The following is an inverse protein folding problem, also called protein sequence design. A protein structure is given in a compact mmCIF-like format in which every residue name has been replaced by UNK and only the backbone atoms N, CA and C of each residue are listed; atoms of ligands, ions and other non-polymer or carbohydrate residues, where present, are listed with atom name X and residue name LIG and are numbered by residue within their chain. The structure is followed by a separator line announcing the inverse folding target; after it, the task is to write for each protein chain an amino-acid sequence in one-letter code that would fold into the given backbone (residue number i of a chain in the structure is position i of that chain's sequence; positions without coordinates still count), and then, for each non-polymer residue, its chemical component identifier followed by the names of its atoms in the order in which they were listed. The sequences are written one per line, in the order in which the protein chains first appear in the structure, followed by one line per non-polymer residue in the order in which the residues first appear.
data_IF_144690905490
#
_entry.id   IF_144690905490
#
_cell.length_a   1.000
_cell.length_b   1.000
_cell.length_c   1.000
_cell.angle_alpha   90.00
_cell.angle_beta   90.00
_cell.angle_gamma   90.00
#
_symmetry.space_group_name_H-M   'P 1'
#
loop_
_entity.id
_entity.type
_entity.pdbx_description
1 polymer ?
#
# COMPACT_ATOMS: atom_id res chain seq x y z
N UNK A 1 6.27 0.25 9.41
CA UNK A 1 4.94 -0.79 9.33
C UNK A 1 4.82 -1.59 11.02
N UNK A 2 4.07 -1.85 11.35
CA UNK A 2 3.64 -2.69 12.60
C UNK A 2 4.67 -3.56 12.57
N UNK A 3 4.88 -4.35 13.87
CA UNK A 3 5.72 -4.96 14.51
C UNK A 3 5.04 -6.76 13.76
N UNK A 4 3.81 -6.54 14.12
CA UNK A 4 2.81 -7.64 13.33
C UNK A 4 3.56 -7.80 11.96
N UNK A 5 3.21 -6.67 11.30
CA UNK A 5 3.09 -6.41 9.34
C UNK A 5 4.81 -7.52 9.22
N UNK A 6 5.73 -6.28 10.14
CA UNK A 6 7.10 -6.97 9.75
C UNK A 6 7.20 -8.29 9.91
N UNK A 7 6.74 -8.77 11.29
CA UNK A 7 7.15 -10.42 10.92
C UNK A 7 6.26 -11.26 10.25
N UNK A 8 5.54 -10.92 9.73
CA UNK A 8 4.73 -11.63 8.55
C UNK A 8 5.45 -11.78 7.26
N UNK A 9 5.87 -10.58 7.00
CA UNK A 9 6.56 -10.18 6.11
C UNK A 9 8.19 -11.40 5.88
N UNK A 10 8.78 -11.04 6.78
CA UNK A 10 10.17 -11.28 7.45
C UNK A 10 9.57 -13.36 6.92
N UNK A 11 8.21 -13.24 7.88
CA UNK A 11 7.94 -14.88 7.66
C UNK A 11 7.61 -15.57 5.90
N UNK A 12 7.50 -14.79 5.69
CA UNK A 12 7.21 -15.01 3.80
C UNK A 12 8.49 -15.12 3.37
N UNK A 13 9.49 -13.66 3.12
CA UNK A 13 10.35 -14.05 2.82
C UNK A 13 12.03 -15.10 3.42
N UNK A 14 11.39 -15.49 4.59
CA UNK A 14 12.17 -16.75 4.81
C UNK A 14 11.62 -17.55 4.40
N UNK A 15 10.33 -17.94 3.47
CA UNK A 15 9.92 -19.31 3.16
C UNK A 15 10.60 -19.18 1.45
N UNK A 16 10.76 -17.98 0.77
CA UNK A 16 11.14 -17.36 -0.31
C UNK A 16 12.86 -17.27 -0.31
N UNK A 17 13.52 -18.78 0.23
CA UNK A 17 15.13 -18.48 0.35
C UNK A 17 16.39 -18.06 -0.86
N UNK A 18 15.25 -18.36 -1.75
CA UNK A 18 15.98 -17.77 -3.41
C UNK A 18 16.55 -16.29 -3.00
N UNK A 19 15.76 -15.26 -2.03
CA UNK A 19 15.59 -13.75 -2.56
C UNK A 19 17.08 -13.69 -1.78
N UNK A 20 16.89 -14.10 0.01
CA UNK A 20 18.10 -14.27 0.68
C UNK A 20 19.27 -14.99 0.45
N UNK A 21 19.51 -15.99 -0.06
CA UNK A 21 20.42 -16.56 -0.72
C UNK A 21 21.36 -15.63 -1.72
N UNK A 22 20.66 -14.57 -2.43
CA UNK A 22 21.39 -13.49 -3.26
C UNK A 22 21.89 -12.38 -2.28
N UNK A 23 21.57 -12.57 -1.18
CA UNK A 23 22.08 -11.02 -0.24
C UNK A 23 21.16 -9.88 -0.56
N UNK A 24 20.09 -9.75 -0.80
CA UNK A 24 19.28 -8.89 -0.79
C UNK A 24 18.62 -8.49 0.07
N UNK A 25 19.15 -6.92 0.09
CA UNK A 25 18.41 -6.01 1.61
C UNK A 25 17.03 -5.50 1.41
N UNK A 26 16.34 -6.09 1.65
CA UNK A 26 14.96 -5.81 1.29
C UNK A 26 14.54 -5.10 2.99
N UNK A 27 13.99 -3.52 2.68
CA UNK A 27 13.31 -2.84 3.66
C UNK A 27 12.07 -2.60 3.59
N UNK A 28 11.10 -2.49 4.52
CA UNK A 28 9.70 -2.53 4.80
C UNK A 28 9.44 -1.29 5.15
N UNK A 29 8.65 -0.52 4.43
CA UNK A 29 7.79 0.73 4.66
C UNK A 29 6.51 1.16 4.22
N UNK A 30 5.94 1.16 5.88
CA UNK A 30 4.16 1.76 5.96
C UNK A 30 4.03 2.76 5.51
N UNK A 31 2.97 2.83 4.33
CA UNK A 31 2.24 4.01 3.68
C UNK A 31 1.06 4.55 3.98
N UNK A 32 0.86 5.98 4.31
CA UNK A 32 -0.48 6.29 4.79
C UNK A 32 -1.78 6.05 3.66
N UNK A 33 -1.38 6.37 2.20
CA UNK A 33 -1.91 6.22 1.34
C UNK A 33 -1.51 5.35 -0.24
N UNK A 34 -2.23 4.83 -0.87
CA UNK A 34 -1.50 4.43 -1.96
C UNK A 34 -2.81 3.80 -3.19
N UNK A 35 -2.48 3.64 -4.24
CA UNK A 35 -3.05 2.86 -4.99
C UNK A 35 -3.66 1.32 -5.04
N UNK A 36 -2.38 0.88 -4.51
CA UNK A 36 -2.15 -0.62 -4.30
C UNK A 36 -1.70 -1.29 -3.04
N UNK A 37 -1.73 -2.47 -2.56
CA UNK A 37 -2.09 -2.85 -1.22
C UNK A 37 -0.54 -2.95 -0.91
N UNK A 38 0.16 -3.68 -1.37
CA UNK A 38 1.41 -3.83 -1.57
C UNK A 38 2.05 -3.47 -2.85
N UNK A 39 3.57 -2.69 -2.99
CA UNK A 39 4.32 -1.84 -3.86
C UNK A 39 5.52 -2.32 -3.50
N UNK A 40 6.28 -3.23 -4.72
CA UNK A 40 7.60 -3.27 -4.40
C UNK A 40 8.35 -2.30 -5.66
N UNK A 41 9.48 -1.81 -5.01
CA UNK A 41 10.36 -0.99 -6.07
C UNK A 41 11.56 -1.26 -5.45
N UNK A 42 12.62 -1.04 -6.65
CA UNK A 42 14.13 -1.14 -6.54
C UNK A 42 13.99 -0.04 -5.62
N UNK A 43 15.42 0.07 -5.05
CA UNK A 43 16.02 1.10 -4.31
C UNK A 43 16.42 2.53 -5.57
N UNK A 44 16.49 3.83 -4.63
CA UNK A 44 17.12 4.42 -5.65
C UNK A 44 18.41 5.18 -5.00
N UNK A 45 19.31 5.51 -6.13
CA UNK A 45 20.67 5.40 -5.86
C UNK A 45 20.69 6.71 -4.68
N UNK A 46 19.88 7.05 -4.38
CA UNK A 46 19.73 8.57 -3.74
C UNK A 46 19.31 7.62 -2.06
N UNK A 47 18.87 6.70 -2.29
CA UNK A 47 18.29 5.73 -0.68
C UNK A 47 19.18 5.27 -0.45
N UNK A 48 20.08 4.49 -1.47
CA UNK A 48 20.82 3.17 -1.29
C UNK A 48 22.22 3.94 -0.64
N UNK A 49 22.17 5.69 -0.77
CA UNK A 49 23.71 5.95 -0.58
C UNK A 49 23.14 6.84 0.66
N UNK A 50 21.78 6.79 1.27
CA UNK A 50 21.60 7.39 2.76
C UNK A 50 21.74 6.38 3.60
N UNK A 51 20.94 5.13 3.07
CA UNK A 51 20.98 3.80 3.72
C UNK A 51 22.42 3.07 3.97
N UNK A 52 23.35 3.56 3.08
CA UNK A 52 24.62 2.19 2.82
C UNK A 52 24.39 1.40 2.49
N UNK A 53 23.91 0.70 1.35
CA UNK A 53 23.40 0.17 1.22
C UNK A 53 22.94 0.26 -0.48
N UNK A 54 23.50 -1.39 -0.92
CA UNK A 54 23.71 -1.48 -2.20
C UNK A 54 22.39 -2.69 -2.66
N UNK A 55 21.98 -2.33 -4.11
CA UNK A 55 21.18 -3.29 -4.70
C UNK A 55 19.66 -3.66 -3.55
N UNK A 56 18.90 -2.35 -3.18
CA UNK A 56 17.89 -2.30 -2.12
C UNK A 56 16.54 -2.31 -2.83
N UNK A 57 15.69 -3.32 -2.02
CA UNK A 57 14.62 -3.66 -2.34
C UNK A 57 13.40 -3.04 -1.10
N UNK A 58 12.31 -2.01 -1.70
CA UNK A 58 11.59 -1.55 -0.55
C UNK A 58 10.32 -2.24 -1.27
N UNK A 59 9.24 -2.37 0.02
CA UNK A 59 8.70 -3.01 0.16
C UNK A 59 7.43 -2.11 1.02
N UNK A 60 6.61 -0.91 -0.17
CA UNK A 60 5.87 -0.38 0.48
C UNK A 60 4.34 -1.06 0.44
N UNK A 61 3.48 -1.20 1.97
CA UNK A 61 2.76 -1.51 2.16
C UNK A 61 1.85 -0.49 3.16
N UNK A 62 0.23 -0.20 2.10
CA UNK A 62 -0.76 0.21 2.96
C UNK A 62 -1.17 -0.09 4.12
N UNK A 63 -0.44 0.23 5.30
CA UNK A 63 -0.97 -0.37 6.53
C UNK A 63 -2.89 0.24 6.83
N UNK A 64 -3.06 1.20 6.45
CA UNK A 64 -4.44 1.31 6.62
C UNK A 64 -5.41 0.62 5.89
N UNK A 65 -5.19 -0.27 5.24
CA UNK A 65 -5.77 -1.17 4.37
C UNK A 65 -5.48 -2.70 4.72
N UNK A 66 -4.26 -2.53 4.60
CA UNK A 66 -3.62 -3.74 5.45
C UNK A 66 -4.10 -4.42 6.40
N UNK A 67 -4.15 -3.56 7.53
CA UNK A 67 -4.68 -3.76 8.75
C UNK A 67 -6.22 -4.04 8.77
N UNK A 68 -6.65 -4.16 7.78
CA UNK A 68 -8.37 -4.51 7.80
C UNK A 68 -8.52 -6.33 7.35
N UNK A 69 -7.35 -6.49 7.01
CA UNK A 69 -7.59 -7.91 6.02
C UNK A 69 -7.29 -9.03 7.40
N UNK A 70 -7.91 -10.02 6.88
CA UNK A 70 -7.20 -11.78 7.85
C UNK A 70 -5.49 -12.25 7.35
N UNK A 71 -5.42 -12.72 7.90
CA UNK A 71 -3.87 -12.89 7.86
C UNK A 71 -3.89 -13.94 6.99
N UNK A 72 -4.61 -14.82 5.99
CA UNK A 72 -4.26 -15.28 4.89
C UNK A 72 -4.34 -14.62 3.86
N UNK A 73 -5.21 -13.75 3.62
CA UNK A 73 -5.36 -12.58 2.71
C UNK A 73 -3.67 -11.73 2.54
N UNK A 74 -3.39 -11.25 4.17
CA UNK A 74 -2.29 -10.15 4.13
C UNK A 74 -1.03 -11.31 3.25
N UNK A 75 -1.02 -12.95 4.13
CA UNK A 75 0.08 -13.44 3.10
C UNK A 75 -0.18 -13.71 1.80
N UNK A 76 -1.10 -14.19 1.01
CA UNK A 76 -1.36 -14.14 -0.22
C UNK A 76 -0.73 -13.14 -0.55
N UNK A 77 -1.17 -11.65 -0.86
CA UNK A 77 -0.90 -9.98 -1.14
C UNK A 77 0.31 -10.11 -1.39
N UNK A 78 1.37 -10.66 -0.25
CA UNK A 78 3.05 -10.56 0.27
C UNK A 78 3.50 -11.27 -0.82
N UNK A 79 2.96 -12.40 -0.88
CA UNK A 79 4.30 -13.70 -1.44
C UNK A 79 3.66 -13.28 -3.16
N UNK A 80 2.71 -12.72 -3.22
CA UNK A 80 2.44 -12.23 -5.01
C UNK A 80 3.05 -10.86 -5.12
N UNK A 81 3.80 -10.12 -4.34
CA UNK A 81 4.23 -9.06 -4.54
C UNK A 81 6.13 -9.48 -5.03
N UNK A 82 6.03 -10.15 -3.80
CA UNK A 82 7.56 -10.91 -3.95
C UNK A 82 8.31 -11.51 -5.33
N UNK A 83 6.88 -12.74 -5.85
CA UNK A 83 7.55 -13.28 -6.55
C UNK A 83 7.70 -12.59 -8.00
N UNK A 84 7.33 -11.43 -8.13
CA UNK A 84 7.85 -10.14 -9.33
C UNK A 84 9.64 -10.16 -8.85
N UNK A 85 10.29 -10.33 -7.84
CA UNK A 85 11.42 -9.85 -6.82
C UNK A 85 12.62 -10.97 -8.22
N UNK A 86 13.08 -10.78 -9.02
CA UNK A 86 14.28 -11.66 -9.94
C UNK A 86 15.49 -10.62 -9.65
N UNK A 87 16.23 -11.77 -9.24
CA UNK A 87 17.84 -11.49 -9.28
C UNK A 87 18.50 -12.56 -10.65
N UNK A 88 19.12 -11.41 -11.88
CA UNK A 88 20.05 -12.06 -12.94
C UNK A 88 21.44 -12.40 -12.26
N UNK A 89 21.70 -13.14 -12.04
CA UNK A 89 22.90 -13.54 -11.44
C UNK A 89 24.15 -13.13 -12.33
N UNK A 90 24.01 -13.68 -13.92
CA UNK A 90 24.74 -13.27 -15.37
C UNK A 90 25.05 -11.64 -15.03
N UNK A 91 24.24 -10.62 -15.20
CA UNK A 91 24.09 -9.18 -14.97
C UNK A 91 24.32 -8.70 -13.51
N UNK A 92 24.68 -9.53 -12.17
CA UNK A 92 24.05 -8.91 -10.96
C UNK A 92 23.18 -7.80 -10.99
N UNK A 93 22.30 -7.91 -11.15
CA UNK A 93 20.77 -6.99 -11.25
C UNK A 93 20.18 -7.29 -10.85
N UNK A 94 18.94 -6.64 -9.96
CA UNK A 94 17.70 -7.01 -9.59
C UNK A 94 16.99 -6.44 -10.68
N UNK A 95 15.80 -7.16 -10.48
CA UNK A 95 14.35 -6.71 -11.75
C UNK A 95 12.94 -6.98 -10.83
N UNK A 96 12.49 -6.10 -11.05
CA UNK A 96 10.89 -6.15 -10.62
C UNK A 96 9.98 -6.50 -11.68
N UNK A 97 9.89 -7.58 -11.59
CA UNK A 97 8.32 -7.74 -12.96
C UNK A 97 6.87 -7.55 -12.31
N UNK A 98 6.01 -7.43 -13.63
CA UNK A 98 4.68 -7.00 -12.72
C UNK A 98 4.05 -8.54 -13.27
N UNK A 99 3.35 -9.14 -12.83
CA UNK A 99 2.33 -9.76 -13.42
C UNK A 99 1.48 -9.42 -14.04
N UNK A 100 1.24 -10.12 -15.51
CA UNK A 100 0.73 -10.04 -16.72
C UNK A 100 -1.54 -9.97 -16.29
N UNK A 101 -2.10 -10.71 -14.95
CA UNK A 101 -3.03 -10.34 -15.05
C UNK A 101 -3.22 -9.87 -13.22
N UNK A 102 -2.66 -9.32 -12.89
CA UNK A 102 -2.39 -8.78 -11.13
C UNK A 102 -2.23 -9.75 -10.36
N UNK A 103 -2.04 -11.21 -10.78
CA UNK A 103 -1.25 -12.25 -10.42
C UNK A 103 -0.44 -13.40 -10.74
N UNK A 104 0.44 -13.50 -10.00
CA UNK A 104 1.78 -14.76 -10.55
C UNK A 104 1.07 -15.99 -10.55
N UNK A 105 1.45 -16.68 -11.80
CA UNK A 105 0.47 -18.22 -12.00
C UNK A 105 1.27 -18.69 -10.84
N UNK A 106 2.30 -19.08 -10.71
CA UNK A 106 2.78 -19.77 -9.23
C UNK A 106 1.52 -19.71 -8.18
N UNK A 107 1.47 -18.36 -7.36
CA UNK A 107 0.23 -17.91 -6.18
C UNK A 107 -0.72 -18.59 -7.15
N UNK A 108 -1.47 -18.51 -8.19
CA UNK A 108 -3.02 -19.52 -8.22
C UNK A 108 -3.15 -20.71 -7.97
N UNK A 109 -1.41 -21.53 -8.89
CA UNK A 109 -1.09 -22.84 -8.59
C UNK A 109 -1.31 -23.06 -7.19
N UNK A 110 -0.56 -22.34 -6.30
CA UNK A 110 -0.56 -22.66 -4.72
C UNK A 110 -1.66 -22.23 -4.23
N UNK A 111 -2.64 -21.33 -4.14
CA UNK A 111 -3.53 -21.00 -3.97
C UNK A 111 -5.20 -21.04 -4.34
N UNK A 112 -4.96 -21.07 -5.56
CA UNK A 112 -6.28 -21.17 -6.78
C UNK A 112 -7.47 -20.20 -6.50
N UNK A 113 -8.32 -20.18 -6.51
CA UNK A 113 -9.25 -19.63 -6.19
C UNK A 113 -9.18 -18.37 -4.54
N UNK A 114 -8.72 -18.90 -3.50
CA UNK A 114 -8.31 -18.10 -2.66
C UNK A 114 -7.43 -16.63 -2.68
N UNK A 115 -6.49 -17.37 -3.87
CA UNK A 115 -5.88 -16.02 -4.48
C UNK A 115 -6.23 -15.16 -5.25
N UNK A 116 -7.59 -15.03 -5.70
CA UNK A 116 -8.30 -14.37 -6.68
C UNK A 116 -9.19 -13.68 -5.48
N UNK A 117 -10.00 -14.56 -4.54
CA UNK A 117 -10.74 -13.94 -3.63
C UNK A 117 -9.83 -12.65 -2.66
N UNK A 118 -8.56 -12.89 -1.91
CA UNK A 118 -7.17 -12.04 -1.75
C UNK A 118 -6.89 -11.25 -2.33
N UNK A 119 -6.90 -10.70 -3.64
CA UNK A 119 -6.78 -9.69 -4.10
C UNK A 119 -7.92 -8.95 -4.75
N UNK A 120 -9.19 -9.70 -4.98
CA UNK A 120 -10.51 -8.82 -4.76
C UNK A 120 -10.70 -8.44 -3.54
N UNK A 121 -10.62 -8.92 -2.05
CA UNK A 121 -10.73 -7.95 -1.28
C UNK A 121 -9.70 -6.98 -0.71
N UNK A 122 -8.32 -7.14 -1.03
CA UNK A 122 -7.77 -6.30 -0.83
C UNK A 122 -8.36 -5.05 -1.57
N UNK A 123 -8.52 -5.33 -3.20
CA UNK A 123 -9.08 -3.93 -3.63
C UNK A 123 -10.02 -3.34 -3.29
N UNK A 124 -11.24 -3.96 -2.78
CA UNK A 124 -12.17 -3.56 -2.16
C UNK A 124 -12.05 -2.72 -1.30
N UNK A 125 -11.03 -3.22 -0.18
CA UNK A 125 -10.87 -2.35 0.85
C UNK A 125 -10.01 -0.98 0.70
N UNK A 126 -9.35 -1.49 -0.41
CA UNK A 126 -8.40 0.38 -0.90
C UNK A 126 -9.50 1.29 -1.22
N UNK A 127 -10.63 0.57 -2.06
CA UNK A 127 -11.91 1.37 -2.35
C UNK A 127 -12.94 2.16 -1.82
N UNK A 128 -12.96 1.25 -0.57
CA UNK A 128 -13.98 1.75 0.53
C UNK A 128 -13.23 3.02 1.20
N UNK A 129 -12.29 3.09 1.77
CA UNK A 129 -11.19 3.78 2.50
C UNK A 129 -11.32 5.29 1.48
N UNK A 130 -10.54 5.17 0.41
CA UNK A 130 -10.63 6.02 -0.84
C UNK A 130 -12.21 6.65 -0.87
N UNK A 131 -13.19 6.00 -0.60
CA UNK A 131 -14.47 6.69 -0.91
C UNK A 131 -14.76 7.42 0.55
N UNK A 132 -14.72 6.87 1.37
CA UNK A 132 -14.65 7.01 3.22
C UNK A 132 -14.19 8.71 3.10
N UNK A 133 -12.80 8.59 2.32
CA UNK A 133 -11.90 9.76 2.58
C UNK A 133 -12.05 11.06 1.64
N UNK A 134 -13.36 10.41 0.51
CA UNK A 134 -13.76 11.40 -0.42
C UNK A 134 -15.14 12.23 0.33
N UNK A 135 -16.18 10.94 0.88
CA UNK A 135 -17.01 11.37 1.50
C UNK A 135 -16.61 12.55 2.78
N UNK A 136 -15.63 12.50 3.53
CA UNK A 136 -15.39 13.18 4.63
C UNK A 136 -14.50 14.39 4.60
N UNK A 137 -14.51 14.72 2.97
CA UNK A 137 -14.13 15.75 1.95
C UNK A 137 -15.08 16.56 2.25
N UNK A 138 -16.15 16.26 1.36
CA UNK A 138 -17.47 16.71 1.38
C UNK A 138 -18.28 17.17 2.41
N UNK A 139 -18.17 16.22 2.99
CA UNK A 139 -18.63 16.56 4.27
C UNK A 139 -18.35 18.05 5.01
N UNK A 140 -16.88 18.00 4.73
CA UNK A 140 -16.13 19.25 5.75
C UNK A 140 -16.18 20.57 4.88
N UNK A 141 -16.65 20.53 3.42
CA UNK A 141 -16.69 21.40 2.50
C UNK A 141 -18.27 21.98 2.83
N UNK A 142 -18.91 21.39 2.92
CA UNK A 142 -20.43 21.90 2.91
C UNK A 142 -20.22 22.43 4.68
N UNK A 143 -20.18 22.04 5.25
CA UNK A 143 -20.26 22.23 6.77
C UNK A 143 -19.65 24.14 6.75
N UNK A 144 -18.27 24.36 5.70
CA UNK A 144 -17.54 25.56 5.53
C UNK A 144 -18.67 26.05 4.72
N UNK A 145 -19.16 26.12 4.00
CA UNK A 145 -20.34 26.69 2.99
C UNK A 145 -21.29 26.73 4.04
N UNK A 146 -22.01 26.02 4.73
CA UNK A 146 -22.73 26.30 5.81
C UNK A 146 -22.61 27.62 6.53
N UNK A 147 -21.31 27.49 7.69
CA UNK A 147 -20.77 28.22 8.12
C UNK A 147 -20.70 29.64 7.55
N UNK A 148 -20.10 29.61 6.01
CA UNK A 148 -20.10 30.92 5.73
C UNK A 148 -21.41 31.42 5.07
N UNK A 149 -22.56 31.02 4.81
CA UNK A 149 -24.40 31.16 4.45
C UNK A 149 -24.63 31.79 6.00
N UNK A 150 -24.22 30.70 7.12
CA UNK A 150 -25.10 31.55 8.36
C UNK A 150 -23.86 32.97 8.87
N UNK A 151 -22.83 33.33 8.44
CA UNK A 151 -22.12 34.26 8.87
C UNK A 151 -22.81 35.35 7.66
N UNK A 152 -23.21 35.45 6.57
CA UNK A 152 -23.47 36.31 5.60
C UNK A 152 -25.08 36.66 6.45
N UNK A 153 -25.92 35.59 6.81
CA UNK A 153 -27.07 35.90 7.61
C UNK A 153 -27.00 36.72 8.45
N UNK A 154 -26.07 36.39 9.68
CA UNK A 154 -25.98 37.20 10.58
C UNK A 154 -25.65 38.92 10.69
N UNK A 155 -24.85 38.50 9.54
CA UNK A 155 -24.04 40.31 8.81
C UNK A 155 -25.60 40.80 8.25
N UNK A 156 -26.18 40.59 7.75
CA UNK A 156 -27.53 41.03 6.70
C UNK A 156 -28.32 41.85 8.17
N UNK A 157 -28.67 40.79 9.02
CA UNK A 157 -29.69 40.62 9.86
C UNK A 157 -29.27 42.55 11.04
N UNK A 158 -28.08 41.97 11.05
CA UNK A 158 -27.48 43.41 11.63
C UNK A 158 -27.27 44.51 10.95
N UNK A 159 -26.86 44.65 9.81
CA UNK A 159 -27.59 46.07 8.98
C UNK A 159 -28.52 46.41 8.93
N UNK A 160 -29.81 45.62 9.24
CA UNK A 160 -30.60 46.40 8.72
C UNK A 160 -31.53 46.98 10.57
N UNK A 161 -30.95 46.41 11.32
CA UNK A 161 -31.30 46.52 12.75
C UNK A 161 -30.98 48.35 12.89
N UNK A 162 -29.95 48.91 12.34
CA UNK A 162 -29.06 50.19 12.27
C UNK A 162 -29.43 51.06 11.37
N UNK A 163 -30.40 50.86 10.69
CA UNK A 163 -31.34 51.69 9.32
C UNK A 163 -32.59 52.00 9.91
#
# INVERSE_FOLDING_TARGET
VSEETQNLVDSVLNTNSSLLTYGLQIDIIGVTKAKELIKVAKGSEVIEHYADKTDMVIIYIYEAAFDLLDEQTKRINIENAIEGILFDAEKDKITIEKPNINMYSSIYRTYKFAAVEALEKASMVINQIEQQDKDAKEAKKMEREMKKSLKAEQKAQKKDIYM
#
